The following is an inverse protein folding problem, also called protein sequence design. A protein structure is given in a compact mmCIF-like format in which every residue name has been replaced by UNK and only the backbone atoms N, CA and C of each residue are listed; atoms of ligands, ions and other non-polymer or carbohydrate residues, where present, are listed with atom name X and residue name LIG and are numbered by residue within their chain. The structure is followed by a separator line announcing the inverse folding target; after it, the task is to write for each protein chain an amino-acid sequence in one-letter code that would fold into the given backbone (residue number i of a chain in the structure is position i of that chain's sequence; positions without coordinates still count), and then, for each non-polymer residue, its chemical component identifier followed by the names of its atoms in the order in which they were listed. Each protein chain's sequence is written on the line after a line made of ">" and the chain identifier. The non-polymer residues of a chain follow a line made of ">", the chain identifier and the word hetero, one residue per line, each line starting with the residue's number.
data_IF_287585928481
#
_entry.id   IF_287585928481
#
_cell.length_a   1.000
_cell.length_b   1.000
_cell.length_c   1.000
_cell.angle_alpha   90.00
_cell.angle_beta   90.00
_cell.angle_gamma   90.00
#
_symmetry.space_group_name_H-M   'P 1'
#
loop_
_entity.id
_entity.type
_entity.pdbx_description
1 polymer ?
#
# COMPACT_ATOMS: atom_id res chain seq x y z
N UNK A 1 -7.73 -11.68 -21.93
CA UNK A 1 -7.97 -10.99 -20.40
C UNK A 1 -6.72 -10.71 -20.03
N UNK A 2 -6.61 -9.39 -19.32
CA UNK A 2 -5.70 -9.28 -18.48
C UNK A 2 -6.40 -10.02 -17.11
N UNK A 3 -4.67 -9.87 -16.03
CA UNK A 3 -5.44 -10.90 -15.33
C UNK A 3 -5.63 -9.49 -14.16
N UNK A 4 -6.28 -10.21 -13.01
CA UNK A 4 -7.28 -9.04 -12.05
C UNK A 4 -6.61 -10.04 -10.48
N UNK A 5 -5.95 -9.06 -10.14
CA UNK A 5 -5.81 -9.00 -8.28
C UNK A 5 -7.66 -8.35 -7.79
N UNK A 6 -8.02 -9.21 -6.62
CA UNK A 6 -8.96 -8.82 -5.61
C UNK A 6 -8.79 -9.14 -4.65
N UNK A 7 -8.66 -7.86 -3.90
CA UNK A 7 -8.27 -7.89 -2.46
C UNK A 7 -9.39 -8.75 -1.46
N UNK A 8 -8.93 -9.23 -0.59
CA UNK A 8 -9.60 -9.76 0.45
C UNK A 8 -9.77 -9.97 2.07
N UNK A 9 -9.72 -8.44 2.10
CA UNK A 9 -9.71 -7.79 3.24
C UNK A 9 -11.23 -7.73 3.80
N UNK A 10 -12.16 -7.64 3.63
CA UNK A 10 -13.49 -7.82 3.54
C UNK A 10 -14.36 -8.94 3.02
N UNK A 11 -15.28 -9.82 3.81
CA UNK A 11 -16.32 -10.98 3.30
C UNK A 11 -16.89 -10.56 2.56
N UNK A 12 -17.78 -9.15 2.45
CA UNK A 12 -18.97 -9.31 2.20
C UNK A 12 -18.69 -8.26 0.29
N UNK A 13 -17.60 -7.41 0.62
CA UNK A 13 -17.24 -6.96 -0.69
C UNK A 13 -15.38 -6.90 -0.30
N UNK A 14 -15.29 -6.32 -2.10
CA UNK A 14 -13.85 -6.78 -2.74
C UNK A 14 -13.51 -5.82 -3.77
N UNK A 15 -12.25 -4.74 -3.36
CA UNK A 15 -12.02 -4.06 -4.31
C UNK A 15 -11.14 -4.90 -5.43
N UNK A 16 -11.08 -5.08 -7.31
CA UNK A 16 -10.57 -5.95 -8.24
C UNK A 16 -9.98 -4.67 -8.83
N UNK A 17 -8.82 -4.85 -8.99
CA UNK A 17 -7.32 -4.37 -9.80
C UNK A 17 -7.02 -4.90 -10.89
N UNK A 18 -7.17 -4.47 -12.39
CA UNK A 18 -6.45 -4.99 -13.04
C UNK A 18 -5.01 -5.08 -13.05
N UNK A 19 -3.82 -6.05 -13.22
CA UNK A 19 -2.60 -6.30 -13.42
C UNK A 19 -2.10 -6.46 -14.72
N UNK A 20 -1.23 -5.00 -15.08
CA UNK A 20 -0.43 -5.17 -16.38
C UNK A 20 0.74 -5.91 -16.12
N UNK A 21 1.71 -6.14 -14.93
CA UNK A 21 2.99 -7.20 -15.10
C UNK A 21 2.91 -7.27 -13.42
N UNK A 22 3.44 -8.42 -12.70
CA UNK A 22 3.72 -8.46 -11.48
C UNK A 22 5.36 -8.60 -11.61
N UNK A 23 5.54 -7.50 -10.51
CA UNK A 23 7.10 -7.48 -10.41
C UNK A 23 7.73 -7.98 -9.82
N UNK A 24 7.37 -8.71 -8.25
CA UNK A 24 7.41 -9.56 -7.24
C UNK A 24 6.60 -10.19 -6.43
N UNK A 25 6.61 -11.81 -6.81
CA UNK A 25 5.37 -12.00 -5.67
C UNK A 25 6.49 -13.32 -5.18
N UNK A 26 6.45 -13.40 -3.80
CA UNK A 26 6.85 -14.20 -2.67
C UNK A 26 6.05 -14.28 -1.02
N UNK A 27 6.33 -15.35 -0.96
CA UNK A 27 5.79 -15.70 0.16
C UNK A 27 7.08 -15.87 1.38
N UNK A 28 6.98 -14.67 2.31
CA UNK A 28 8.39 -14.41 3.24
C UNK A 28 8.19 -15.23 3.91
N UNK A 29 8.75 -15.24 5.41
CA UNK A 29 8.18 -16.03 6.81
C UNK A 29 7.21 -15.31 7.69
N UNK A 30 6.62 -14.18 7.30
CA UNK A 30 5.54 -13.44 8.09
C UNK A 30 4.24 -13.05 6.81
N UNK A 31 4.44 -12.58 5.78
CA UNK A 31 3.59 -12.71 5.23
C UNK A 31 3.54 -12.98 3.43
N UNK A 32 2.71 -12.56 2.72
CA UNK A 32 2.61 -12.87 1.50
C UNK A 32 3.10 -11.54 1.01
N UNK A 33 3.90 -10.73 -0.17
CA UNK A 33 4.27 -9.68 -0.21
C UNK A 33 4.14 -9.94 -2.00
N UNK A 34 3.40 -8.89 -2.61
CA UNK A 34 3.56 -9.05 -4.09
C UNK A 34 3.11 -7.61 -4.85
N UNK A 35 3.68 -7.02 -5.42
CA UNK A 35 4.13 -6.02 -6.29
C UNK A 35 4.06 -5.79 -7.74
N UNK A 36 2.92 -5.06 -8.61
CA UNK A 36 2.39 -5.27 -9.56
C UNK A 36 1.93 -4.01 -10.07
N UNK A 37 2.04 -4.14 -11.43
CA UNK A 37 1.47 -2.25 -12.49
C UNK A 37 -0.11 -2.41 -12.51
N UNK A 38 -0.71 -1.46 -12.15
CA UNK A 38 -1.75 -1.18 -12.58
C UNK A 38 -1.96 0.56 -13.44
N UNK A 39 -2.32 0.41 -14.36
CA UNK A 39 -2.65 1.40 -15.84
C UNK A 39 -2.77 2.91 -15.15
N UNK A 40 -4.16 2.86 -13.79
CA UNK A 40 -4.47 3.84 -13.05
C UNK A 40 -3.75 4.53 -11.68
N UNK A 41 -3.10 3.39 -10.96
CA UNK A 41 -2.43 3.64 -9.43
C UNK A 41 -1.26 3.41 -9.57
N UNK A 42 -0.43 3.16 -10.73
CA UNK A 42 0.96 2.91 -10.92
C UNK A 42 1.37 1.44 -10.53
N UNK A 43 2.23 1.26 -9.62
CA UNK A 43 3.16 0.30 -8.68
C UNK A 43 2.05 0.18 -7.27
N UNK A 44 2.00 -1.26 -7.15
CA UNK A 44 0.44 -1.45 -6.21
C UNK A 44 1.54 -2.62 -5.62
N UNK A 45 1.63 -2.15 -3.82
CA UNK A 45 2.36 -3.05 -3.04
C UNK A 45 0.85 -3.89 -1.92
N UNK A 46 1.07 -5.21 -2.42
CA UNK A 46 -0.10 -5.99 -1.45
C UNK A 46 0.80 -6.91 -0.28
N UNK A 47 0.25 -6.57 0.70
CA UNK A 47 0.71 -7.88 1.58
C UNK A 47 -0.61 -8.95 2.26
N UNK A 48 -0.51 -10.08 2.01
CA UNK A 48 -1.38 -11.14 2.35
C UNK A 48 -3.37 -10.99 1.45
N UNK A 49 -2.76 -10.14 0.44
CA UNK A 49 -3.68 -10.09 -0.83
C UNK A 49 -4.38 -8.41 -0.56
N UNK A 50 -4.22 -7.69 0.72
CA UNK A 50 -4.37 -6.31 1.01
C UNK A 50 -3.64 -5.78 0.06
N UNK A 51 -3.75 -4.67 0.00
CA UNK A 51 -3.65 -3.63 -0.80
C UNK A 51 -2.77 -2.12 0.63
N UNK A 52 -1.68 -2.40 0.49
CA UNK A 52 -0.92 -1.28 1.32
C UNK A 52 -1.00 0.13 0.98
N UNK A 53 -0.43 -0.05 -0.46
CA UNK A 53 -0.22 1.73 -0.96
C UNK A 53 -0.26 1.21 -2.39
N UNK A 54 -0.46 2.49 -3.27
CA UNK A 54 -0.47 2.42 -4.65
C UNK A 54 0.25 4.15 -4.67
N UNK A 55 1.19 3.81 -5.57
CA UNK A 55 1.87 5.12 -6.26
C UNK A 55 0.98 6.15 -6.91
N UNK A 56 -0.19 5.97 -7.54
CA UNK A 56 -1.48 6.66 -7.56
C UNK A 56 -2.24 7.73 -6.80
N UNK A 57 -1.65 7.40 -5.36
CA UNK A 57 -2.52 7.92 -4.39
C UNK A 57 -2.02 7.94 -2.86
N UNK A 58 -0.90 7.34 -2.65
CA UNK A 58 -0.34 7.39 -1.50
C UNK A 58 0.15 8.38 -0.53
N UNK A 59 0.50 9.23 -1.56
CA UNK A 59 0.81 10.82 -0.69
C UNK A 59 -0.51 10.96 0.17
N UNK A 60 -1.85 10.78 -0.29
CA UNK A 60 -3.24 11.19 0.88
C UNK A 60 -2.97 10.59 1.56
N UNK A 61 -2.31 9.35 1.78
CA UNK A 61 -2.32 8.76 3.08
C UNK A 61 -1.29 8.93 4.13
N UNK A 62 0.15 9.27 3.42
CA UNK A 62 1.52 9.40 3.86
C UNK A 62 1.50 10.74 4.54
N UNK A 63 0.98 11.60 3.80
CA UNK A 63 0.73 13.50 4.11
C UNK A 63 -0.55 13.54 5.37
N UNK A 64 -1.06 12.86 5.29
CA UNK A 64 -1.94 13.21 6.81
C UNK A 64 -1.78 12.32 7.44
N UNK A 65 -0.96 11.10 7.81
CA UNK A 65 -0.19 10.37 8.41
C UNK A 65 0.95 11.40 9.11
N UNK A 66 1.58 11.62 8.47
CA UNK A 66 2.87 12.48 8.68
C UNK A 66 2.45 13.92 9.07
N UNK A 67 1.56 14.83 8.30
CA UNK A 67 1.66 16.35 8.14
C UNK A 67 0.38 16.62 9.83
N UNK A 68 -0.43 15.66 9.73
CA UNK A 68 -1.70 16.00 10.82
C UNK A 68 -1.06 16.31 12.53
N UNK A 69 -0.02 15.27 12.92
CA UNK A 69 0.22 15.09 14.14
C UNK A 69 1.64 15.89 14.36
N UNK A 70 2.25 16.06 13.35
CA UNK A 70 3.74 17.11 13.60
C UNK A 70 3.07 18.59 13.33
N UNK A 71 2.63 18.93 12.68
CA UNK A 71 1.86 20.45 12.93
C UNK A 71 1.59 20.37 14.09
N UNK A 72 0.07 19.45 14.53
CA UNK A 72 -0.58 19.56 15.81
C UNK A 72 0.30 19.80 16.82
N UNK A 73 1.62 19.36 17.09
CA UNK A 73 2.57 19.15 17.83
C UNK A 73 3.17 20.74 17.80
N UNK A 74 3.90 20.72 16.70
CA UNK A 74 4.47 22.15 16.33
C UNK A 74 6.14 22.41 16.46
N UNK A 75 6.60 21.51 17.51
CA UNK A 75 7.80 21.68 17.71
C UNK A 75 8.59 19.86 17.44
N UNK A 76 7.71 19.07 16.75
CA UNK A 76 8.46 17.54 16.75
C UNK A 76 10.20 17.93 16.52
N UNK A 77 10.98 16.86 17.35
CA UNK A 77 12.05 16.92 17.44
C UNK A 77 12.88 15.21 17.12
N UNK A 78 12.01 14.06 17.86
CA UNK A 78 12.30 13.03 17.52
C UNK A 78 10.75 11.91 17.38
N UNK A 79 10.84 11.24 15.97
CA UNK A 79 9.49 10.54 16.16
C UNK A 79 9.63 8.88 15.55
N UNK A 80 8.81 7.83 16.34
CA UNK A 80 8.90 6.80 16.21
C UNK A 80 8.04 6.08 15.48
N UNK A 81 8.30 5.45 14.11
CA UNK A 81 7.79 5.15 13.09
C UNK A 81 7.33 3.49 12.79
N UNK A 82 6.27 2.98 13.17
CA UNK A 82 6.28 1.57 13.51
C UNK A 82 5.74 1.09 12.24
N UNK A 83 6.58 0.00 11.15
CA UNK A 83 5.54 -0.25 9.94
C UNK A 83 5.74 0.84 8.76
N UNK A 84 6.45 1.04 8.48
CA UNK A 84 7.24 2.11 7.44
C UNK A 84 6.91 1.37 6.03
N UNK A 85 6.67 -0.01 5.87
CA UNK A 85 6.50 -0.53 4.49
C UNK A 85 7.38 0.16 3.29
N UNK A 86 6.60 0.61 2.35
CA UNK A 86 6.92 1.45 1.22
C UNK A 86 7.71 2.68 1.63
N UNK A 87 8.38 3.22 2.66
CA UNK A 87 9.07 4.03 3.37
C UNK A 87 8.73 5.66 2.55
N UNK A 88 7.62 5.80 2.25
CA UNK A 88 6.94 7.21 1.94
C UNK A 88 6.90 8.50 2.93
#
# INVERSE_FOLDING_TARGET
>A
MSARFTETLHGDYAQSLAVENVLYDNNSSLQHIQVFENKRFGRVLTLDGVVQTTQGDEFIYHEMLTHVPILAHGNVRNVLVIGGGDGG
#
